data_IF_697719039503
#
_entry.id   IF_697719039503
#
_cell.length_a   1.000
_cell.length_b   1.000
_cell.length_c   1.000
_cell.angle_alpha   90.00
_cell.angle_beta   90.00
_cell.angle_gamma   90.00
#
_symmetry.space_group_name_H-M   'P 1'
#
loop_
_entity.id
_entity.type
_entity.pdbx_description
1 polymer ?
#
# COMPACT_ATOMS: atom_id res chain seq x y z
N UNK A 1 -39.58 -7.17 -41.94
CA UNK A 1 -38.52 -7.79 -40.66
C UNK A 1 -37.50 -7.75 -40.49
N UNK A 2 -36.66 -7.49 -41.56
CA UNK A 2 -34.85 -7.40 -41.12
C UNK A 2 -34.56 -5.77 -39.95
N UNK A 3 -34.81 -5.20 -40.11
CA UNK A 3 -34.67 -3.65 -39.53
C UNK A 3 -34.44 -4.04 -38.11
N UNK A 4 -35.74 -4.76 -37.50
CA UNK A 4 -35.82 -4.71 -35.83
C UNK A 4 -34.81 -5.56 -35.46
N UNK A 5 -34.07 -6.30 -36.15
CA UNK A 5 -33.21 -7.59 -35.62
C UNK A 5 -31.80 -6.88 -35.16
N UNK A 6 -31.45 -5.81 -35.86
CA UNK A 6 -30.41 -5.04 -36.28
C UNK A 6 -30.47 -4.03 -35.45
N UNK A 7 -31.26 -2.66 -34.99
CA UNK A 7 -31.86 -2.54 -33.98
C UNK A 7 -31.45 -3.05 -32.10
N UNK A 8 -31.56 -4.37 -32.75
CA UNK A 8 -31.42 -5.02 -31.46
C UNK A 8 -29.84 -5.54 -30.96
N UNK A 9 -29.06 -5.76 -31.79
CA UNK A 9 -28.30 -6.12 -31.72
C UNK A 9 -27.19 -4.87 -31.15
N UNK A 10 -27.06 -3.63 -31.85
CA UNK A 10 -26.89 -2.68 -31.92
C UNK A 10 -26.99 -2.41 -30.13
N UNK A 11 -28.12 -2.33 -29.79
CA UNK A 11 -28.57 -1.81 -28.73
C UNK A 11 -27.32 -2.83 -27.41
N UNK A 12 -27.63 -4.12 -27.91
CA UNK A 12 -27.39 -5.24 -26.89
C UNK A 12 -25.30 -4.91 -27.08
N UNK A 13 -24.78 -4.86 -28.27
CA UNK A 13 -23.44 -4.05 -28.19
C UNK A 13 -23.01 -2.92 -27.33
N UNK A 14 -24.05 -2.13 -26.97
CA UNK A 14 -23.29 -0.64 -26.66
C UNK A 14 -23.66 -0.87 -25.35
N UNK A 15 -24.89 -2.29 -24.81
CA UNK A 15 -25.01 -1.91 -23.43
C UNK A 15 -24.01 -2.93 -22.45
N UNK A 16 -23.46 -3.90 -23.99
CA UNK A 16 -21.94 -4.84 -22.85
C UNK A 16 -21.45 -4.06 -23.65
N UNK A 17 -20.87 -2.87 -23.80
CA UNK A 17 -19.50 -1.94 -23.68
C UNK A 17 -19.71 -1.24 -22.29
N UNK A 18 -20.73 -0.91 -22.19
CA UNK A 18 -20.93 0.11 -20.98
C UNK A 18 -20.77 -0.94 -19.40
N UNK A 19 -21.28 -1.99 -19.66
CA UNK A 19 -21.19 -3.01 -18.62
C UNK A 19 -19.51 -3.41 -18.37
N UNK A 20 -18.71 -3.33 -19.18
CA UNK A 20 -17.11 -3.32 -18.70
C UNK A 20 -16.52 -1.98 -18.31
N UNK A 21 -16.78 -0.58 -18.49
CA UNK A 21 -16.06 0.80 -17.74
C UNK A 21 -16.87 0.72 -15.85
N UNK A 22 -17.57 0.29 -15.61
CA UNK A 22 -18.25 0.27 -14.21
C UNK A 22 -17.50 -0.82 -13.25
N UNK A 23 -16.90 -1.60 -13.44
CA UNK A 23 -16.17 -2.49 -12.33
C UNK A 23 -14.60 -2.00 -12.13
N UNK A 24 -14.28 -1.44 -13.03
CA UNK A 24 -12.59 -0.77 -12.64
C UNK A 24 -12.81 0.65 -11.67
N UNK A 25 -13.97 1.19 -11.33
CA UNK A 25 -14.09 2.46 -10.76
C UNK A 25 -14.53 2.04 -8.99
N UNK A 26 -14.20 1.17 -8.64
CA UNK A 26 -14.33 0.65 -7.27
C UNK A 26 -13.27 0.25 -6.64
N UNK A 27 -12.24 -0.36 -7.30
CA UNK A 27 -11.38 -1.68 -6.79
C UNK A 27 -10.66 -1.14 -5.79
N UNK A 28 -10.57 0.45 -5.83
CA UNK A 28 -9.45 1.02 -5.22
C UNK A 28 -10.40 1.14 -3.31
N UNK A 29 -11.31 1.57 -3.44
CA UNK A 29 -12.30 1.42 -2.06
C UNK A 29 -11.69 0.35 -1.25
N UNK A 30 -11.64 -1.37 -1.88
CA UNK A 30 -11.33 -1.98 -0.93
C UNK A 30 -10.17 -1.80 0.13
N UNK A 31 -9.14 -1.03 -0.34
CA UNK A 31 -7.89 -0.88 0.32
C UNK A 31 -8.48 0.50 1.24
N UNK A 32 -9.04 1.60 0.88
CA UNK A 32 -9.22 2.90 1.45
C UNK A 32 -9.70 2.39 3.43
N UNK A 33 -8.57 3.42 3.50
CA UNK A 33 -8.65 3.39 5.01
C UNK A 33 -7.71 3.91 6.44
N UNK A 34 -7.54 3.53 7.46
CA UNK A 34 -6.51 3.98 7.84
C UNK A 34 -5.93 2.15 8.33
N UNK A 35 -4.58 1.75 8.75
CA UNK A 35 -4.32 0.61 9.13
C UNK A 35 -2.76 0.56 10.02
N UNK A 36 -2.87 -0.42 11.13
CA UNK A 36 -2.26 -0.60 12.01
C UNK A 36 -1.59 -1.90 12.26
N UNK A 37 -0.27 -1.85 12.50
CA UNK A 37 1.16 -3.01 12.83
C UNK A 37 1.79 -2.80 13.67
N UNK A 38 2.15 -3.85 14.53
CA UNK A 38 3.28 -3.44 15.56
C UNK A 38 4.41 -4.69 14.50
N UNK A 39 5.76 -4.49 14.87
CA UNK A 39 6.71 -5.58 14.73
C UNK A 39 7.62 -5.32 15.80
N UNK A 40 8.26 -6.32 16.32
CA UNK A 40 9.26 -6.46 17.14
C UNK A 40 10.60 -6.32 16.45
N UNK A 41 11.47 -6.29 16.54
CA UNK A 41 13.10 -6.29 15.91
C UNK A 41 14.59 -6.05 16.73
N UNK A 42 15.35 -6.78 16.39
CA UNK A 42 16.57 -6.57 17.22
C UNK A 42 17.86 -6.39 16.31
N UNK A 43 18.39 -5.22 16.54
CA UNK A 43 19.52 -5.19 15.86
C UNK A 43 20.90 -4.32 17.02
N UNK A 44 21.80 -5.23 16.77
CA UNK A 44 22.98 -4.91 17.51
C UNK A 44 22.83 -4.92 19.29
N UNK A 45 21.90 -6.33 19.67
CA UNK A 45 22.00 -6.44 20.92
C UNK A 45 20.88 -5.57 21.47
N UNK A 46 20.38 -4.52 20.60
CA UNK A 46 18.96 -3.64 21.49
C UNK A 46 17.77 -4.17 20.64
N UNK A 47 16.63 -4.15 21.47
CA UNK A 47 15.47 -4.79 21.25
C UNK A 47 14.60 -3.25 20.84
N UNK A 48 13.47 -3.61 19.30
CA UNK A 48 13.27 -2.16 18.91
C UNK A 48 11.59 -2.56 18.79
N UNK A 49 10.72 -2.11 19.76
CA UNK A 49 9.38 -2.18 19.03
C UNK A 49 8.80 -0.89 18.02
N UNK A 50 8.05 -1.43 16.88
CA UNK A 50 7.63 -1.04 16.07
C UNK A 50 6.45 -0.57 15.39
N UNK A 51 5.73 0.43 16.14
CA UNK A 51 4.31 0.25 15.35
C UNK A 51 4.12 1.09 13.67
N UNK A 52 3.40 0.50 13.42
CA UNK A 52 3.31 1.49 11.61
C UNK A 52 1.69 1.99 11.81
N UNK A 53 1.64 2.71 11.44
CA UNK A 53 0.36 3.31 10.65
C UNK A 53 0.34 3.88 9.20
N UNK A 54 -0.60 2.82 8.62
CA UNK A 54 -0.76 3.29 7.14
C UNK A 54 -2.09 4.17 6.76
N UNK A 55 -1.91 5.37 6.07
CA UNK A 55 -3.50 5.79 5.59
C UNK A 55 -3.38 5.87 4.19
N UNK A 56 -4.30 4.84 3.55
CA UNK A 56 -4.84 4.44 1.91
C UNK A 56 -5.86 5.59 1.74
N UNK A 57 -5.64 5.85 0.28
CA UNK A 57 -6.56 6.87 0.30
C UNK A 57 -6.72 6.81 -1.45
N UNK A 58 -8.00 6.61 -2.03
CA UNK A 58 -7.83 6.26 -3.41
C UNK A 58 -7.59 7.91 -4.17
N UNK A 59 -7.37 8.74 -5.02
CA UNK A 59 -6.95 9.35 -5.91
C UNK A 59 -7.63 9.80 -6.81
N UNK A 60 -7.53 8.51 -7.90
CA UNK A 60 -8.60 8.45 -8.97
C UNK A 60 -8.62 7.13 -9.17
N UNK A 61 -10.06 6.60 -10.43
CA UNK A 61 -10.28 5.20 -10.73
C UNK A 61 -8.80 4.37 -10.57
N UNK A 62 -8.58 3.34 -9.87
CA UNK A 62 -7.84 2.43 -10.18
C UNK A 62 -6.06 2.91 -9.62
N UNK A 63 -5.79 3.89 -8.91
CA UNK A 63 -4.96 4.79 -8.40
C UNK A 63 -5.24 4.96 -6.79
N UNK A 64 -4.18 4.16 -6.22
CA UNK A 64 -3.95 4.87 -4.64
C UNK A 64 -2.67 5.60 -4.44
N UNK A 65 -3.00 6.32 -3.30
CA UNK A 65 -1.86 7.34 -2.29
C UNK A 65 -1.88 6.32 -0.67
N UNK A 66 -0.28 5.84 -0.68
CA UNK A 66 0.08 5.26 0.42
C UNK A 66 0.77 5.87 1.43
N UNK A 67 0.34 6.42 2.64
CA UNK A 67 0.84 7.34 4.13
C UNK A 67 1.74 6.20 4.43
N UNK A 68 2.85 5.61 4.94
CA UNK A 68 3.36 5.01 5.89
C UNK A 68 4.22 5.70 6.87
N UNK A 69 3.87 5.87 8.27
CA UNK A 69 3.96 6.07 9.31
C UNK A 69 4.91 4.88 10.22
N UNK A 70 5.63 5.08 10.70
CA UNK A 70 6.91 3.98 11.82
C UNK A 70 6.79 5.14 12.92
N UNK A 71 6.79 4.52 14.14
CA UNK A 71 7.33 4.97 15.03
C UNK A 71 7.74 3.38 15.81
N UNK A 72 9.20 3.97 15.86
CA UNK A 72 10.71 3.22 16.67
C UNK A 72 10.59 3.18 17.84
N UNK A 73 10.22 2.29 18.91
CA UNK A 73 11.04 2.56 20.15
C UNK A 73 11.94 1.98 20.23
N UNK A 74 13.09 2.05 21.08
CA UNK A 74 14.04 1.57 21.85
C UNK A 74 13.55 1.13 22.72
N UNK A 75 13.32 -0.23 23.45
CA UNK A 75 13.11 -0.42 25.04
C UNK A 75 14.16 -1.60 26.04
N UNK A 76 14.99 -1.92 24.69
CA UNK A 76 16.01 -2.69 25.88
C UNK A 76 17.50 -2.40 25.23
N UNK A 77 18.74 -1.68 25.50
CA UNK A 77 19.83 -1.39 25.27
C UNK A 77 21.01 -2.13 26.05
N UNK A 78 21.41 -2.75 25.80
CA UNK A 78 22.84 -3.88 26.67
C UNK A 78 22.36 -3.87 27.99
N UNK A 79 21.36 -4.82 28.17
CA UNK A 79 20.68 -4.92 29.33
C UNK A 79 19.80 -3.24 30.35
N UNK A 80 20.11 -1.88 29.45
CA UNK A 80 19.25 -1.16 30.38
C UNK A 80 17.97 -1.05 29.67
N UNK A 81 16.98 -0.35 30.22
CA UNK A 81 15.67 -0.30 29.68
C UNK A 81 15.91 1.13 29.01
N UNK A 82 15.54 2.19 27.82
CA UNK A 82 15.69 3.11 27.88
C UNK A 82 13.90 3.50 26.85
N UNK A 83 13.90 4.57 26.96
CA UNK A 83 12.46 4.72 26.23
C UNK A 83 13.08 6.03 25.36
N UNK A 84 13.27 5.61 23.67
CA UNK A 84 13.43 6.37 23.36
C UNK A 84 12.58 6.30 21.40
N UNK A 85 11.74 7.30 21.50
CA UNK A 85 10.97 7.35 19.99
C UNK A 85 11.78 8.08 18.82
N UNK A 86 11.46 7.37 18.05
CA UNK A 86 11.48 8.42 16.65
C UNK A 86 10.67 7.67 15.46
N UNK A 87 10.05 8.56 15.07
CA UNK A 87 8.63 8.64 14.09
C UNK A 87 9.82 8.78 12.67
N UNK A 88 9.41 8.02 11.58
CA UNK A 88 9.43 8.13 10.12
C UNK A 88 8.58 8.16 9.29
N UNK A 89 8.46 9.05 8.12
CA UNK A 89 7.05 8.89 7.37
C UNK A 89 7.08 9.02 5.84
N UNK A 90 6.41 8.19 5.14
CA UNK A 90 6.73 8.09 3.68
C UNK A 90 5.37 8.30 2.85
N UNK A 91 5.51 8.93 1.46
CA UNK A 91 3.87 8.83 0.92
C UNK A 91 4.45 8.31 -0.14
N UNK A 92 3.94 7.64 -0.53
CA UNK A 92 3.71 6.95 -2.33
C UNK A 92 2.71 7.35 -2.97
N UNK A 93 2.69 8.41 -3.88
CA UNK A 93 1.42 8.41 -4.62
C UNK A 93 1.49 7.58 -5.84
N UNK A 94 0.53 7.40 -7.00
CA UNK A 94 -0.01 6.88 -8.10
C UNK A 94 0.48 5.72 -7.85
N UNK A 95 -0.01 4.50 -6.82
CA UNK A 95 -0.09 3.34 -6.54
C UNK A 95 -0.94 2.77 -7.30
N UNK A 96 -0.82 1.81 -8.69
CA UNK A 96 -1.88 1.51 -9.95
C UNK A 96 -2.22 0.24 -8.79
N UNK A 97 -3.77 -0.07 -8.85
CA UNK A 97 -4.39 -1.03 -8.16
C UNK A 97 -4.49 -2.10 -9.91
N UNK A 98 -3.99 -3.46 -9.32
CA UNK A 98 -4.04 -3.88 -10.44
C UNK A 98 -5.09 -5.20 -10.62
N UNK A 99 -5.67 -5.59 -9.24
CA UNK A 99 -6.62 -6.38 -8.72
C UNK A 99 -7.83 -6.34 -7.49
N UNK A 100 -8.56 -6.61 -7.26
CA UNK A 100 -9.51 -6.23 -6.10
C UNK A 100 -8.99 -6.52 -5.17
N UNK A 101 -7.81 -7.42 -4.81
CA UNK A 101 -7.04 -7.33 -3.76
C UNK A 101 -5.60 -8.04 -4.01
N UNK A 102 -5.06 -6.81 -4.76
CA UNK A 102 -3.92 -6.60 -4.89
C UNK A 102 -3.49 -5.68 -5.79
N UNK A 103 -2.30 -4.38 -5.37
CA UNK A 103 -1.67 -3.42 -5.94
C UNK A 103 -0.26 -3.68 -5.68
N UNK A 104 0.43 -2.85 -6.63
CA UNK A 104 1.48 -2.64 -6.95
C UNK A 104 2.25 -1.17 -6.62
N UNK A 105 3.63 -1.07 -6.21
CA UNK A 105 3.92 0.01 -5.63
C UNK A 105 5.92 -0.09 -6.10
N UNK A 106 5.86 0.96 -7.28
CA UNK A 106 7.19 1.40 -7.71
C UNK A 106 7.46 2.58 -7.79
N UNK A 107 7.41 3.06 -6.83
CA UNK A 107 7.63 4.83 -6.74
C UNK A 107 8.53 5.09 -5.70
N UNK A 108 9.38 6.45 -6.52
CA UNK A 108 10.41 7.07 -5.65
C UNK A 108 9.91 7.87 -4.27
N UNK A 109 10.49 7.55 -3.42
CA UNK A 109 10.42 7.75 -2.22
C UNK A 109 11.62 8.81 -1.61
N UNK A 110 11.00 10.24 -1.14
CA UNK A 110 11.91 10.96 -0.50
C UNK A 110 12.00 10.80 0.78
N UNK A 111 12.94 10.80 1.65
CA UNK A 111 13.50 11.06 3.21
C UNK A 111 13.10 12.50 3.79
N UNK A 112 13.91 12.91 4.85
CA UNK A 112 14.16 14.19 5.47
C UNK A 112 15.10 15.03 4.92
N UNK A 113 16.35 14.08 4.94
CA UNK A 113 17.50 14.91 3.97
C UNK A 113 17.13 15.00 2.43
N UNK A 114 16.44 14.82 2.05
CA UNK A 114 16.00 14.56 0.81
C UNK A 114 16.24 14.00 -0.60
N UNK A 115 17.35 12.99 0.24
CA UNK A 115 17.42 11.97 -0.75
C UNK A 115 16.08 10.86 -1.43
N UNK A 116 16.26 10.72 -2.36
CA UNK A 116 15.16 10.03 -3.24
C UNK A 116 15.58 8.27 -3.35
N UNK A 117 14.79 7.94 -2.87
CA UNK A 117 15.30 5.74 -2.90
C UNK A 117 13.89 5.39 -3.78
N UNK A 118 14.07 4.42 -4.55
CA UNK A 118 13.00 3.77 -5.25
C UNK A 118 12.47 2.49 -4.28
N UNK A 119 11.37 2.82 -3.82
CA UNK A 119 10.52 1.46 -2.87
C UNK A 119 9.78 0.81 -3.93
N UNK A 120 10.13 -0.61 -4.15
CA UNK A 120 9.46 -1.69 -4.88
C UNK A 120 8.95 -2.60 -3.90
N UNK A 121 7.34 -2.84 -3.98
CA UNK A 121 6.34 -3.83 -3.52
C UNK A 121 5.24 -3.95 -4.25
N UNK A 122 4.52 -4.38 -3.09
CA UNK A 122 2.58 -4.47 -3.05
C UNK A 122 2.08 -4.84 -2.21
N UNK A 123 0.93 -4.78 -1.94
CA UNK A 123 0.25 -4.84 -0.88
C UNK A 123 -1.21 -5.76 -1.78
N UNK A 124 -1.70 -6.86 -0.32
CA UNK A 124 -2.18 -7.82 -1.02
C UNK A 124 -3.15 -7.57 0.04
N UNK A 125 -4.79 -7.81 -0.05
CA UNK A 125 -5.97 -7.72 1.08
C UNK A 125 -5.94 -9.08 1.44
N UNK A 126 -6.41 -9.39 2.72
CA UNK A 126 -6.13 -10.51 3.45
C UNK A 126 -7.76 -10.01 4.53
N UNK A 127 -8.89 -10.20 3.68
CA UNK A 127 -9.97 -9.73 4.16
C UNK A 127 -9.80 -8.31 4.31
N UNK A 128 -10.26 -7.78 5.82
CA UNK A 128 -10.22 -6.32 6.16
C UNK A 128 -8.77 -5.92 6.46
N UNK A 129 -7.59 -7.06 6.33
CA UNK A 129 -6.36 -6.53 6.51
C UNK A 129 -5.50 -6.43 5.38
N UNK A 130 -4.45 -5.77 5.12
CA UNK A 130 -3.35 -5.83 3.86
C UNK A 130 -1.91 -5.57 4.93
N UNK A 131 -1.12 -6.80 3.66
CA UNK A 131 -0.59 -7.22 4.11
C UNK A 131 0.67 -6.42 3.08
N UNK A 132 1.46 -5.73 3.19
CA UNK A 132 2.82 -5.08 2.72
C UNK A 132 4.18 -5.61 2.66
N UNK A 133 4.47 -5.97 0.97
CA UNK A 133 5.78 -6.45 1.06
C UNK A 133 6.45 -4.95 0.30
N UNK A 134 7.55 -4.34 1.46
CA UNK A 134 8.47 -3.46 0.92
C UNK A 134 9.87 -3.91 0.50
N UNK A 135 10.50 -3.74 0.10
CA UNK A 135 11.80 -3.78 -1.18
C UNK A 135 12.39 -1.95 -1.03
N UNK A 136 13.03 -1.35 -0.29
CA UNK A 136 14.03 -0.91 -0.44
C UNK A 136 15.64 -1.16 -1.25
N UNK A 137 16.05 -0.30 -1.74
CA UNK A 137 17.41 -0.21 -2.13
C UNK A 137 18.12 0.97 -2.32
N UNK A 138 19.17 1.20 -2.03
CA UNK A 138 19.82 2.40 -1.60
C UNK A 138 21.57 2.43 -2.30
N UNK A 139 21.63 1.51 -3.17
CA UNK A 139 22.63 1.28 -3.91
C UNK A 139 23.93 0.97 -3.45
N UNK A 140 23.48 -0.50 -2.78
CA UNK A 140 24.41 -1.10 -2.24
C UNK A 140 23.87 -2.38 -1.14
N UNK A 141 22.47 -1.93 -0.13
CA UNK A 141 21.97 -2.27 0.49
C UNK A 141 20.42 -3.12 0.35
N UNK A 142 20.06 -3.62 -0.28
CA UNK A 142 18.43 -4.68 -0.43
C UNK A 142 18.37 -4.84 0.88
N UNK A 143 16.48 -4.33 1.62
CA UNK A 143 15.63 -4.58 2.93
C UNK A 143 14.89 -4.85 2.14
N UNK A 144 14.61 -6.12 2.56
CA UNK A 144 12.61 -6.71 2.25
C UNK A 144 12.31 -6.43 3.86
N UNK A 145 10.47 -6.11 3.73
CA UNK A 145 10.13 -6.34 4.76
C UNK A 145 8.68 -6.74 4.66
N UNK A 146 8.26 -7.30 5.46
CA UNK A 146 6.42 -7.78 5.31
C UNK A 146 5.41 -7.19 6.40
N UNK A 147 4.59 -6.51 6.32
CA UNK A 147 3.85 -6.02 6.99
C UNK A 147 2.45 -6.43 7.17
N UNK A 148 2.23 -6.92 7.93
CA UNK A 148 0.58 -7.29 8.13
C UNK A 148 0.02 -6.14 9.27
N UNK A 149 -0.63 -5.36 8.42
CA UNK A 149 -1.77 -4.27 8.96
C UNK A 149 -3.00 -4.10 9.24
N UNK A 150 -3.44 -4.27 10.01
CA UNK A 150 -5.07 -4.33 10.54
C UNK A 150 -5.98 -2.69 10.05
N UNK A 151 -6.82 -3.27 9.60
CA UNK A 151 -7.76 -2.37 9.46
C UNK A 151 -8.19 -1.63 10.88
N UNK A 152 -8.24 0.00 11.50
CA UNK A 152 -8.90 0.28 12.70
C UNK A 152 -9.91 1.39 12.21
#
# INVERSE_FOLDING_TARGET
>A
MKIRLLLLFIALIVLLSSCKEDNLINVTQNFTGNFRGKTDSTFKGNTYVNTFFAVIISTRPGYLTLTLSNESRLILAEASWIDQARTTSYTMSNILVKKPDYFEINEPVKDSDGNIYTVKGNGTLKGKNIELLLISDNGGITKTQTLTLNKY
#
